data_IF_136808113305
#
_entry.id   IF_136808113305
#
_cell.length_a   1.000
_cell.length_b   1.000
_cell.length_c   1.000
_cell.angle_alpha   90.00
_cell.angle_beta   90.00
_cell.angle_gamma   90.00
#
_symmetry.space_group_name_H-M   'P 1'
#
loop_
_entity.id
_entity.type
_entity.pdbx_description
1 polymer ?
#
# COMPACT_ATOMS: atom_id res chain seq x y z
N UNK A 1 -55.99 -37.31 -33.86
CA UNK A 1 -55.00 -36.66 -32.45
C UNK A 1 -53.67 -37.37 -31.81
N UNK A 2 -52.61 -36.36 -32.23
CA UNK A 2 -51.15 -36.84 -31.54
C UNK A 2 -50.24 -35.92 -32.07
N UNK A 3 -50.30 -34.45 -31.15
CA UNK A 3 -49.30 -33.34 -31.42
C UNK A 3 -48.21 -33.81 -30.74
N UNK A 4 -47.20 -33.73 -31.32
CA UNK A 4 -45.89 -33.82 -30.70
C UNK A 4 -45.03 -32.43 -30.39
N UNK A 5 -45.61 -32.05 -29.02
CA UNK A 5 -44.44 -30.65 -28.85
C UNK A 5 -43.12 -30.69 -28.41
N UNK A 6 -42.43 -29.97 -29.65
CA UNK A 6 -40.84 -30.28 -29.29
C UNK A 6 -40.40 -29.00 -28.27
N UNK A 7 -39.98 -29.47 -27.17
CA UNK A 7 -39.58 -28.25 -26.56
C UNK A 7 -38.01 -28.09 -26.33
N UNK A 8 -38.06 -26.67 -26.84
CA UNK A 8 -36.92 -25.57 -26.72
C UNK A 8 -36.48 -25.42 -26.02
N UNK A 9 -35.05 -25.99 -25.35
CA UNK A 9 -34.71 -25.97 -24.12
C UNK A 9 -33.75 -24.64 -24.43
N UNK A 10 -33.69 -23.52 -23.92
CA UNK A 10 -33.04 -21.85 -23.64
C UNK A 10 -32.42 -22.61 -23.00
N UNK A 11 -31.01 -22.58 -22.94
CA UNK A 11 -29.72 -22.40 -22.88
C UNK A 11 -29.59 -20.96 -22.29
N UNK A 12 -29.96 -20.76 -20.88
CA UNK A 12 -29.25 -19.75 -20.45
C UNK A 12 -27.79 -19.63 -20.13
N UNK A 13 -26.91 -19.43 -21.00
CA UNK A 13 -25.75 -18.62 -20.84
C UNK A 13 -25.53 -17.56 -19.64
N UNK A 14 -25.04 -18.55 -18.92
CA UNK A 14 -24.43 -17.77 -17.53
C UNK A 14 -23.38 -17.20 -18.02
N UNK A 15 -23.25 -15.36 -18.28
CA UNK A 15 -22.52 -14.10 -18.42
C UNK A 15 -21.64 -14.46 -16.77
N UNK A 16 -21.04 -15.02 -16.76
CA UNK A 16 -20.20 -15.15 -15.65
C UNK A 16 -19.31 -13.73 -15.44
N UNK A 17 -19.69 -12.53 -14.57
CA UNK A 17 -18.58 -11.38 -14.83
C UNK A 17 -17.53 -12.04 -14.93
N UNK A 18 -17.01 -11.37 -15.77
CA UNK A 18 -15.38 -11.44 -15.63
C UNK A 18 -14.88 -10.54 -14.84
N UNK A 19 -14.85 -10.81 -13.46
CA UNK A 19 -14.05 -9.98 -12.76
C UNK A 19 -12.64 -9.41 -12.76
N UNK A 20 -13.19 -8.16 -14.06
CA UNK A 20 -11.95 -7.82 -14.07
C UNK A 20 -10.60 -7.20 -13.05
N UNK A 21 -9.84 -8.23 -12.86
CA UNK A 21 -8.93 -8.07 -12.12
C UNK A 21 -7.66 -7.51 -12.48
N UNK A 22 -8.39 -5.90 -12.70
CA UNK A 22 -7.74 -4.64 -12.85
C UNK A 22 -6.70 -3.83 -11.69
N UNK A 23 -5.80 -4.42 -11.52
CA UNK A 23 -4.96 -3.98 -10.68
C UNK A 23 -4.34 -4.74 -9.58
N UNK A 24 -4.25 -6.31 -9.75
CA UNK A 24 -3.33 -6.99 -9.25
C UNK A 24 -2.32 -7.22 -10.00
N UNK A 25 -1.51 -6.28 -10.04
CA UNK A 25 -0.29 -6.39 -10.80
C UNK A 25 0.98 -7.86 -10.64
N UNK A 26 1.01 -8.26 -11.46
CA UNK A 26 1.86 -9.83 -11.11
C UNK A 26 3.01 -9.27 -10.23
N UNK A 27 3.06 -9.65 -9.46
CA UNK A 27 3.93 -10.26 -8.34
C UNK A 27 4.58 -12.12 -8.65
N UNK A 28 5.75 -11.55 -9.08
CA UNK A 28 6.27 -13.31 -8.41
C UNK A 28 7.49 -12.81 -7.23
N UNK A 29 7.02 -13.97 -6.52
CA UNK A 29 7.69 -13.93 -5.25
C UNK A 29 9.08 -14.94 -5.18
N UNK A 30 10.12 -14.23 -4.77
CA UNK A 30 11.55 -15.13 -4.96
C UNK A 30 11.54 -16.46 -4.38
N UNK A 31 11.98 -17.59 -4.99
CA UNK A 31 12.12 -18.74 -4.87
C UNK A 31 13.38 -18.99 -3.52
N UNK A 32 14.33 -18.19 -3.51
CA UNK A 32 15.50 -18.74 -2.92
C UNK A 32 16.29 -16.78 -2.90
N UNK A 33 17.14 -16.96 -2.16
CA UNK A 33 18.38 -15.82 -2.04
C UNK A 33 17.50 -14.41 -1.74
N UNK A 34 16.72 -14.02 -0.95
CA UNK A 34 16.30 -12.40 -0.30
C UNK A 34 17.61 -12.75 1.12
N UNK A 35 17.82 -11.70 0.64
CA UNK A 35 19.43 -10.86 1.75
C UNK A 35 18.79 -10.11 2.03
N UNK A 36 18.25 -9.98 3.71
CA UNK A 36 18.05 -9.12 4.61
C UNK A 36 19.24 -7.98 5.20
N UNK A 37 19.51 -6.91 5.24
CA UNK A 37 20.56 -6.19 5.38
C UNK A 37 20.52 -5.79 6.83
N UNK A 38 21.73 -5.34 7.68
CA UNK A 38 21.43 -4.88 8.64
C UNK A 38 21.25 -3.48 8.77
N UNK A 39 20.30 -3.04 9.64
CA UNK A 39 19.96 -1.37 9.34
C UNK A 39 20.68 -0.58 10.65
N UNK A 40 21.98 -0.13 10.33
CA UNK A 40 22.06 1.06 11.28
C UNK A 40 20.63 2.25 11.57
N UNK A 41 20.74 2.27 13.18
CA UNK A 41 19.62 3.18 13.41
C UNK A 41 20.32 4.85 12.72
N UNK A 42 19.57 5.78 11.92
CA UNK A 42 19.85 7.10 11.37
C UNK A 42 19.13 7.90 12.04
N UNK A 43 18.95 8.00 13.80
CA UNK A 43 18.31 9.37 14.68
C UNK A 43 18.21 8.74 15.89
N UNK A 44 17.68 9.05 17.20
CA UNK A 44 18.33 8.82 18.60
C UNK A 44 16.91 8.02 18.47
N UNK A 45 16.90 7.34 19.49
CA UNK A 45 15.43 6.21 19.49
C UNK A 45 14.71 7.29 20.37
N UNK A 46 13.48 7.27 19.73
CA UNK A 46 12.42 7.69 20.95
C UNK A 46 11.29 6.39 20.81
N UNK A 47 10.84 6.59 22.57
CA UNK A 47 9.86 5.68 23.06
C UNK A 47 8.81 6.73 23.39
N UNK A 48 7.37 6.34 23.23
CA UNK A 48 6.31 7.23 23.95
C UNK A 48 5.01 6.25 23.50
N UNK A 49 4.22 6.18 24.05
CA UNK A 49 2.51 5.95 23.32
C UNK A 49 2.38 5.80 21.98
N UNK A 50 1.85 4.87 21.56
CA UNK A 50 0.89 4.90 20.43
C UNK A 50 0.02 5.46 20.31
N UNK A 51 -0.49 6.16 19.48
CA UNK A 51 -2.14 7.04 19.68
C UNK A 51 -2.86 6.37 18.04
N UNK A 52 -2.03 6.15 17.27
CA UNK A 52 -2.46 5.35 16.39
C UNK A 52 -1.38 4.52 15.23
N UNK A 53 -1.70 4.63 13.72
CA UNK A 53 -0.94 3.95 12.92
C UNK A 53 -1.52 4.90 11.27
N UNK A 54 -0.04 5.03 10.87
CA UNK A 54 -0.22 5.47 9.36
C UNK A 54 -0.05 4.21 8.34
N UNK A 55 -0.65 3.15 7.77
CA UNK A 55 -0.34 2.65 6.09
C UNK A 55 -0.06 3.31 5.64
N UNK A 56 1.39 3.59 5.16
CA UNK A 56 1.83 4.22 4.26
C UNK A 56 2.48 3.74 2.93
N UNK A 57 1.93 4.10 1.60
CA UNK A 57 1.47 2.93 0.46
C UNK A 57 2.28 3.86 -0.09
N UNK A 58 3.41 3.84 -1.24
CA UNK A 58 4.06 4.10 -2.05
C UNK A 58 3.25 3.68 -3.55
N UNK A 59 3.21 5.24 -4.38
CA UNK A 59 2.64 4.29 -5.83
C UNK A 59 3.80 4.15 -6.84
N UNK A 60 3.90 3.08 -7.19
CA UNK A 60 5.46 2.75 -7.82
C UNK A 60 5.15 2.84 -9.09
N UNK A 61 4.33 3.39 -9.58
CA UNK A 61 4.51 3.64 -11.20
C UNK A 61 5.49 5.07 -10.67
N UNK A 62 5.03 6.16 -10.37
CA UNK A 62 5.78 7.44 -9.62
C UNK A 62 7.23 6.96 -9.36
N UNK A 63 7.40 6.34 -8.32
CA UNK A 63 8.26 5.95 -7.81
C UNK A 63 9.50 5.40 -8.91
N UNK A 64 9.15 4.56 -9.62
CA UNK A 64 9.56 3.42 -10.61
C UNK A 64 10.03 4.47 -12.35
N UNK A 65 9.29 5.71 -12.30
CA UNK A 65 9.63 6.73 -13.81
C UNK A 65 10.94 6.63 -14.13
N UNK A 66 11.71 6.83 -13.18
CA UNK A 66 13.37 6.98 -13.70
C UNK A 66 14.63 5.75 -13.18
N UNK A 67 14.03 4.52 -12.30
CA UNK A 67 14.22 3.75 -11.85
C UNK A 67 14.41 2.36 -12.64
N UNK A 68 14.11 2.26 -13.63
CA UNK A 68 14.26 1.18 -14.33
C UNK A 68 15.59 0.43 -14.59
N UNK A 69 16.74 0.88 -14.19
CA UNK A 69 18.10 0.18 -14.95
C UNK A 69 18.67 0.73 -13.55
N UNK A 70 17.58 0.95 -11.89
CA UNK A 70 18.60 0.83 -10.59
C UNK A 70 18.46 -0.63 -10.23
N UNK A 71 19.95 -0.97 -10.05
CA UNK A 71 20.43 -2.45 -9.36
C UNK A 71 19.87 -2.39 -8.34
N UNK A 72 19.54 -1.25 -7.20
CA UNK A 72 19.26 -1.36 -5.80
C UNK A 72 17.20 -1.36 -5.77
N UNK A 73 16.89 -0.68 -6.72
CA UNK A 73 15.06 -0.92 -6.96
C UNK A 73 14.79 -1.73 -8.09
N UNK A 74 15.51 -2.91 -8.72
CA UNK A 74 15.19 -3.52 -9.78
C UNK A 74 14.01 -4.57 -9.35
N UNK A 75 14.09 -4.93 -8.42
CA UNK A 75 12.76 -5.94 -8.16
C UNK A 75 11.66 -4.95 -8.16
N UNK A 76 11.53 -3.86 -7.76
CA UNK A 76 10.27 -2.99 -8.24
C UNK A 76 9.87 -2.48 -9.83
N UNK A 77 11.19 -1.96 -9.99
CA UNK A 77 11.22 -0.83 -11.55
C UNK A 77 11.78 -1.23 -12.41
N UNK A 78 11.87 -2.81 -12.56
CA UNK A 78 12.80 -3.45 -14.13
C UNK A 78 11.37 -4.17 -14.83
N UNK A 79 10.52 -4.82 -13.86
CA UNK A 79 9.40 -5.28 -14.50
C UNK A 79 9.67 -6.88 -14.39
N UNK A 80 11.51 -7.59 -13.54
CA UNK A 80 11.42 -8.97 -13.14
C UNK A 80 10.42 -9.54 -12.56
N UNK A 81 10.86 -7.86 -11.04
CA UNK A 81 9.97 -9.26 -9.56
C UNK A 81 8.41 -8.90 -10.01
N UNK A 82 7.79 -8.38 -11.20
CA UNK A 82 6.72 -7.98 -11.61
C UNK A 82 6.38 -6.55 -11.57
N UNK A 83 4.99 -5.68 -11.91
CA UNK A 83 4.67 -4.82 -12.15
C UNK A 83 3.86 -4.36 -10.38
N UNK A 84 4.09 -3.32 -10.16
CA UNK A 84 3.47 -3.09 -8.77
C UNK A 84 2.63 -1.78 -9.15
N UNK A 85 1.64 -1.40 -8.51
CA UNK A 85 0.81 -0.34 -8.35
C UNK A 85 0.97 0.32 -7.09
N UNK A 86 0.04 0.30 -6.07
CA UNK A 86 0.83 0.63 -4.73
C UNK A 86 0.88 -0.29 -3.84
N UNK A 87 2.61 -0.32 -3.32
CA UNK A 87 2.64 -1.18 -2.72
C UNK A 87 3.15 -0.49 -0.65
N UNK A 88 3.09 -1.41 0.11
CA UNK A 88 3.69 -0.75 1.19
C UNK A 88 4.66 -0.20 1.80
N UNK A 89 4.66 1.12 1.57
CA UNK A 89 5.98 1.62 1.73
C UNK A 89 6.61 1.07 3.78
N UNK A 90 5.18 1.43 4.59
CA UNK A 90 5.20 0.90 6.22
C UNK A 90 4.24 0.86 6.62
N UNK A 91 3.77 0.28 7.80
CA UNK A 91 3.20 0.66 8.85
C UNK A 91 3.56 1.31 10.06
N UNK A 92 3.15 2.93 10.29
CA UNK A 92 3.92 3.50 11.44
C UNK A 92 3.11 3.92 12.55
N UNK A 93 3.61 3.60 13.75
CA UNK A 93 2.95 4.19 14.88
C UNK A 93 3.03 5.22 14.99
N UNK A 94 1.89 5.96 15.39
CA UNK A 94 1.90 7.70 15.62
C UNK A 94 1.54 8.00 16.89
N UNK A 95 2.12 8.88 17.51
CA UNK A 95 2.36 9.25 18.77
C UNK A 95 1.63 10.72 19.17
N UNK A 96 1.65 11.32 20.59
CA UNK A 96 0.93 12.22 20.90
C UNK A 96 0.82 13.80 19.75
N UNK A 97 0.84 14.07 19.00
CA UNK A 97 0.25 15.14 18.03
C UNK A 97 1.95 15.04 16.66
N UNK A 98 2.64 16.03 16.49
CA UNK A 98 2.98 15.28 15.05
C UNK A 98 4.38 14.85 15.33
N UNK A 99 4.23 13.89 16.20
CA UNK A 99 5.32 12.69 16.93
C UNK A 99 4.89 11.69 16.46
N UNK A 100 5.95 10.73 16.48
CA UNK A 100 6.22 9.31 16.36
C UNK A 100 7.23 8.14 17.36
N UNK A 101 7.12 7.62 17.62
CA UNK A 101 8.29 6.83 17.96
C UNK A 101 9.04 6.36 17.17
N UNK A 102 10.32 6.05 17.64
CA UNK A 102 11.12 5.38 16.45
C UNK A 102 12.69 4.89 16.52
N UNK A 103 13.09 3.66 16.04
CA UNK A 103 14.92 3.36 16.20
C UNK A 103 14.20 2.87 18.49
N UNK A 104 12.82 2.50 18.77
CA UNK A 104 13.45 1.97 19.74
C UNK A 104 14.00 0.38 19.93
N UNK A 105 14.65 0.55 21.15
CA UNK A 105 15.45 -1.12 21.56
C UNK A 105 14.78 -2.44 21.48
N UNK A 106 14.97 -2.93 19.92
CA UNK A 106 14.71 -4.52 19.77
C UNK A 106 15.68 -5.02 19.32
N UNK A 107 15.66 -6.74 20.01
CA UNK A 107 17.05 -7.27 19.76
C UNK A 107 16.79 -8.49 18.78
N UNK A 108 15.59 -8.19 17.52
CA UNK A 108 15.09 -9.20 16.93
C UNK A 108 15.06 -8.33 15.45
N UNK A 109 16.18 -8.71 14.65
CA UNK A 109 16.25 -8.66 12.72
C UNK A 109 15.09 -9.36 12.61
N UNK A 110 14.78 -8.64 11.26
CA UNK A 110 14.04 -9.57 10.48
C UNK A 110 14.51 -10.97 9.44
N UNK A 111 14.41 -11.88 9.71
CA UNK A 111 14.76 -13.05 8.85
C UNK A 111 14.11 -13.16 7.43
N UNK A 112 15.11 -13.57 7.07
CA UNK A 112 14.97 -13.74 5.25
C UNK A 112 13.61 -14.31 4.69
N UNK A 113 13.09 -14.98 5.37
CA UNK A 113 12.42 -16.20 5.48
C UNK A 113 10.82 -15.48 5.73
N UNK A 114 10.63 -14.58 6.54
CA UNK A 114 9.79 -13.51 6.70
C UNK A 114 9.58 -12.34 5.68
N UNK A 115 10.98 -11.92 5.42
CA UNK A 115 11.02 -10.44 4.27
C UNK A 115 10.59 -11.07 2.82
N UNK A 116 10.58 -12.61 2.51
CA UNK A 116 10.48 -13.11 1.46
C UNK A 116 8.43 -13.19 0.85
N UNK A 117 7.78 -13.64 2.94
CA UNK A 117 6.61 -13.95 2.50
C UNK A 117 5.80 -12.23 2.32
N UNK A 118 6.81 -10.95 2.84
CA UNK A 118 5.76 -10.21 2.54
C UNK A 118 6.39 -9.37 1.01
N UNK A 119 7.30 -9.99 -0.03
CA UNK A 119 7.92 -9.28 -1.20
C UNK A 119 6.76 -9.08 -2.58
N UNK A 120 4.97 -9.47 -1.90
CA UNK A 120 4.56 -8.80 -2.89
C UNK A 120 3.69 -7.54 -2.47
N UNK A 121 3.96 -7.72 -1.16
CA UNK A 121 3.30 -6.18 -0.84
C UNK A 121 4.35 -5.03 -0.33
N UNK A 122 5.76 -5.28 0.09
CA UNK A 122 6.64 -4.58 -0.21
C UNK A 122 8.22 -5.27 -0.68
N UNK A 123 8.37 -5.12 -2.03
CA UNK A 123 9.26 -5.77 -2.88
C UNK A 123 10.58 -5.28 -2.48
N UNK A 124 11.36 -4.91 -1.48
CA UNK A 124 12.79 -4.48 -1.36
C UNK A 124 12.78 -4.96 0.21
N UNK A 125 13.56 -5.90 0.72
CA UNK A 125 14.26 -6.48 1.86
C UNK A 125 14.71 -5.42 2.55
N UNK A 126 15.63 -4.85 2.09
CA UNK A 126 16.29 -3.53 3.12
C UNK A 126 15.38 -2.57 3.32
N UNK A 127 13.89 -1.79 2.70
CA UNK A 127 12.83 -1.30 2.92
C UNK A 127 12.38 -1.77 4.07
N UNK A 128 11.67 -3.45 3.79
CA UNK A 128 11.64 -3.89 4.98
C UNK A 128 11.78 -3.97 6.12
N UNK A 129 13.35 -4.18 6.11
CA UNK A 129 14.51 -4.48 7.47
C UNK A 129 13.99 -2.88 8.30
N UNK A 130 14.15 -1.67 7.29
CA UNK A 130 14.18 -0.45 7.76
C UNK A 130 13.07 -0.02 8.16
N UNK A 131 11.87 -0.73 7.86
CA UNK A 131 10.68 -0.33 8.49
C UNK A 131 10.37 -0.97 10.09
N UNK A 132 11.27 -2.13 9.73
CA UNK A 132 11.08 -2.62 11.11
C UNK A 132 11.70 -2.00 11.99
N UNK A 133 13.13 -1.97 12.00
CA UNK A 133 13.91 -1.16 12.96
C UNK A 133 13.53 0.14 13.29
N UNK A 134 13.08 0.93 12.25
CA UNK A 134 12.70 2.36 12.79
C UNK A 134 11.43 2.34 13.06
N UNK A 135 10.25 1.50 12.72
CA UNK A 135 8.94 2.15 13.30
C UNK A 135 8.28 0.72 13.83
N UNK A 136 8.74 -0.77 13.42
CA UNK A 136 7.70 -1.81 14.16
C UNK A 136 8.35 -2.21 15.57
N UNK A 137 10.06 -2.08 15.49
CA UNK A 137 10.26 -2.06 17.22
C UNK A 137 10.00 -1.89 17.88
N UNK A 138 9.24 -0.29 18.15
CA UNK A 138 8.44 0.57 18.19
C UNK A 138 7.30 -0.05 19.75
N UNK A 139 6.49 -1.03 19.21
CA UNK A 139 5.48 -1.65 19.05
C UNK A 139 4.77 -3.04 19.06
N UNK A 140 5.70 -3.60 18.71
CA UNK A 140 5.60 -4.92 18.18
C UNK A 140 7.38 -5.69 18.56
N UNK A 141 6.74 -6.81 19.65
CA UNK A 141 8.07 -7.32 19.89
C UNK A 141 8.73 -8.76 19.01
N UNK A 142 7.81 -8.70 17.79
CA UNK A 142 8.78 -9.64 17.27
C UNK A 142 8.47 -9.16 16.17
N UNK A 143 9.10 -8.95 14.28
CA UNK A 143 8.73 -8.87 13.05
C UNK A 143 7.74 -9.44 12.76
N UNK A 144 7.47 -10.41 12.35
CA UNK A 144 6.71 -11.43 12.69
C UNK A 144 4.88 -10.96 12.81
N UNK A 145 5.13 -10.26 14.02
CA UNK A 145 4.09 -9.94 14.37
C UNK A 145 3.72 -8.59 13.24
N UNK A 146 4.62 -7.75 13.46
CA UNK A 146 4.43 -6.60 12.71
C UNK A 146 3.73 -6.48 11.19
N UNK A 147 4.60 -7.27 10.11
CA UNK A 147 4.27 -7.91 9.26
C UNK A 147 2.96 -8.62 9.44
N UNK A 148 2.84 -9.49 9.85
CA UNK A 148 1.27 -10.16 9.79
C UNK A 148 0.14 -9.07 10.43
N UNK A 149 0.72 -7.93 10.89
CA UNK A 149 -0.80 -7.05 11.00
C UNK A 149 -0.96 -5.88 9.63
N UNK A 150 0.54 -5.24 8.85
CA UNK A 150 0.63 -5.00 8.33
C UNK A 150 -0.14 -5.62 6.75
N UNK A 151 -0.29 -7.15 6.91
CA UNK A 151 -0.76 -7.95 5.80
C UNK A 151 -2.01 -7.98 5.80
N UNK A 152 -2.43 -8.07 6.84
CA UNK A 152 -4.07 -7.87 7.38
C UNK A 152 -4.52 -6.58 7.24
N UNK A 153 -3.86 -5.54 7.62
CA UNK A 153 -4.50 -4.18 7.28
C UNK A 153 -4.48 -4.04 5.16
N UNK A 154 -3.21 -4.31 4.99
CA UNK A 154 -3.46 -4.35 3.48
C UNK A 154 -4.17 -5.47 2.44
N UNK A 155 -4.77 -6.73 3.40
CA UNK A 155 -5.08 -7.65 2.05
C UNK A 155 -6.63 -7.24 2.75
N UNK A 156 -7.08 -6.52 3.56
CA UNK A 156 -8.90 -5.61 3.72
C UNK A 156 -8.89 -4.63 2.60
N UNK A 157 -7.79 -4.21 1.95
CA UNK A 157 -8.24 -3.26 1.45
C UNK A 157 -8.50 -3.64 -0.29
N UNK A 158 -9.82 -2.95 -0.72
CA UNK A 158 -10.17 -2.89 -1.93
C UNK A 158 -9.79 -2.16 -2.73
N UNK A 159 -8.46 -2.42 -4.19
CA UNK A 159 -7.91 -1.42 -4.92
C UNK A 159 -8.76 -0.75 -5.96
N UNK A 160 -8.86 0.57 -6.01
CA UNK A 160 -10.29 1.31 -7.12
C UNK A 160 -8.80 0.64 -8.25
N UNK A 161 -9.11 1.28 -9.70
CA UNK A 161 -8.45 1.71 -11.01
C UNK A 161 -7.86 3.02 -11.05
N UNK A 162 -6.69 3.14 -10.25
CA UNK A 162 -5.69 4.26 -10.52
C UNK A 162 -5.57 4.45 -12.00
N UNK A 163 -5.22 3.33 -12.66
CA UNK A 163 -4.60 4.23 -14.21
C UNK A 163 -6.17 4.83 -14.84
N UNK A 164 -7.21 3.86 -14.88
CA UNK A 164 -8.42 5.00 -15.47
C UNK A 164 -8.99 5.99 -14.55
N UNK A 165 -8.44 6.22 -13.36
CA UNK A 165 -8.18 7.55 -12.45
C UNK A 165 -7.60 8.41 -13.03
N UNK A 166 -6.38 8.54 -13.10
CA UNK A 166 -4.95 8.83 -13.98
C UNK A 166 -5.53 9.79 -15.19
N UNK A 167 -6.87 9.12 -15.84
CA UNK A 167 -7.14 9.95 -17.36
C UNK A 167 -8.30 11.10 -16.80
N UNK A 168 -8.81 11.18 -15.48
CA UNK A 168 -9.81 12.22 -15.10
C UNK A 168 -9.37 13.45 -15.32
N UNK A 169 -10.37 14.58 -16.39
CA UNK A 169 -9.60 15.80 -16.68
C UNK A 169 -9.68 16.23 -15.29
N UNK A 170 -8.91 17.46 -14.82
CA UNK A 170 -8.77 17.94 -14.03
C UNK A 170 -8.56 17.06 -12.85
N UNK A 171 -8.04 15.82 -12.44
CA UNK A 171 -7.95 15.53 -11.49
C UNK A 171 -7.15 16.37 -10.02
N UNK A 172 -8.40 15.97 -8.89
CA UNK A 172 -7.68 16.50 -7.59
C UNK A 172 -7.26 15.44 -6.57
N UNK A 173 -7.01 15.91 -5.16
CA UNK A 173 -6.29 14.83 -4.60
C UNK A 173 -7.75 15.13 -3.56
N UNK A 174 -9.07 15.44 -3.77
CA UNK A 174 -10.10 15.12 -3.39
C UNK A 174 -11.16 14.43 -4.03
N UNK A 175 -10.31 14.00 -5.83
CA UNK A 175 -11.16 12.68 -6.61
C UNK A 175 -10.59 11.76 -6.27
N UNK A 176 -9.01 11.62 -5.60
CA UNK A 176 -8.43 10.38 -5.30
C UNK A 176 -8.65 9.84 -3.80
N UNK A 177 -8.97 10.40 -2.86
CA UNK A 177 -9.17 10.15 -1.62
C UNK A 177 -10.91 9.96 -1.80
N UNK A 178 -11.92 10.16 -3.05
CA UNK A 178 -13.14 9.77 -2.65
C UNK A 178 -13.04 8.59 -3.28
N UNK A 179 -12.12 7.98 -4.51
CA UNK A 179 -12.23 7.29 -5.49
C UNK A 179 -11.78 6.08 -4.38
N UNK A 180 -10.69 6.28 -3.60
CA UNK A 180 -10.52 5.24 -2.42
C UNK A 180 -11.87 5.28 -1.70
N UNK A 181 -12.28 5.63 -1.24
CA UNK A 181 -13.37 5.64 0.24
C UNK A 181 -14.53 5.37 -0.60
N UNK A 182 -15.38 5.63 -1.70
CA UNK A 182 -16.37 4.85 -2.84
C UNK A 182 -15.69 3.16 -2.82
N UNK A 183 -14.48 2.76 -2.87
CA UNK A 183 -14.24 1.01 -3.47
C UNK A 183 -13.96 0.44 -1.82
N UNK A 184 -13.93 0.94 -0.53
CA UNK A 184 -13.93 0.70 0.68
C UNK A 184 -14.84 1.07 1.81
N UNK A 185 -15.88 0.73 1.90
CA UNK A 185 -17.18 1.30 2.65
C UNK A 185 -17.09 1.74 3.99
N UNK A 186 -15.80 1.33 4.83
CA UNK A 186 -15.56 1.63 6.05
C UNK A 186 -14.77 2.75 5.92
N UNK A 187 -14.13 3.43 4.80
CA UNK A 187 -13.17 4.12 4.83
C UNK A 187 -14.23 6.09 4.21
N UNK A 188 -13.61 6.99 4.91
CA UNK A 188 -14.01 8.52 4.55
C UNK A 188 -12.97 9.10 3.55
N UNK A 189 -13.25 9.90 2.96
CA UNK A 189 -12.11 10.94 2.16
C UNK A 189 -10.93 11.20 2.82
N UNK A 190 -11.33 11.36 4.35
CA UNK A 190 -10.63 12.37 5.53
C UNK A 190 -10.01 11.30 6.40
N UNK A 191 -10.29 10.06 6.07
CA UNK A 191 -9.14 9.09 6.42
C UNK A 191 -8.19 8.48 5.60
N UNK A 192 -8.06 9.08 4.29
CA UNK A 192 -6.72 8.74 3.16
C UNK A 192 -6.08 10.43 3.07
N UNK A 193 -4.65 10.24 3.32
CA UNK A 193 -3.66 11.60 3.48
C UNK A 193 -3.54 10.79 2.07
N UNK A 194 -2.80 12.07 1.59
CA UNK A 194 -2.03 12.11 0.12
C UNK A 194 -0.46 12.81 0.48
N UNK A 195 0.55 12.21 -0.39
CA UNK A 195 1.63 12.88 -0.99
C UNK A 195 1.53 13.53 -2.11
N UNK A 196 1.90 14.39 -2.65
CA UNK A 196 2.23 14.97 -3.64
C UNK A 196 3.76 15.45 -4.33
N UNK A 197 4.43 15.21 -5.06
CA UNK A 197 5.96 16.03 -5.60
C UNK A 197 5.28 17.32 -5.24
N UNK A 198 6.19 17.96 -6.08
CA UNK A 198 5.73 19.94 -6.75
C UNK A 198 5.58 19.67 -7.65
N UNK A 199 5.56 18.79 -8.91
CA UNK A 199 4.43 19.01 -10.07
C UNK A 199 2.67 18.30 -9.26
N UNK A 200 2.69 17.96 -8.43
CA UNK A 200 1.64 17.15 -8.00
C UNK A 200 1.05 15.92 -8.66
N UNK A 201 2.27 15.05 -9.10
CA UNK A 201 1.97 13.46 -9.08
C UNK A 201 2.23 13.12 -7.95
N UNK A 202 1.44 11.83 -7.41
CA UNK A 202 0.89 10.94 -6.63
C UNK A 202 2.19 10.08 -5.98
N UNK A 203 2.92 10.57 -5.01
CA UNK A 203 3.69 9.64 -4.79
C UNK A 203 3.37 8.52 -3.49
N UNK A 204 2.50 9.15 -2.59
CA UNK A 204 2.41 7.97 -1.60
C UNK A 204 0.99 8.18 -1.20
N UNK A 205 -0.02 7.36 -0.69
CA UNK A 205 -1.25 7.28 -0.26
C UNK A 205 -0.89 7.01 1.38
N UNK A 206 -1.52 7.86 2.40
CA UNK A 206 -1.76 7.79 3.87
C UNK A 206 -2.39 6.97 4.70
N UNK A 207 -2.94 5.60 4.85
CA UNK A 207 -4.38 5.11 5.53
C UNK A 207 -4.09 5.79 6.58
N UNK A 208 -4.75 6.18 7.50
CA UNK A 208 -4.84 6.63 8.74
C UNK A 208 -5.63 5.80 10.15
N UNK A 209 -5.11 5.07 11.23
CA UNK A 209 -5.97 4.53 11.78
C UNK A 209 -5.83 5.03 13.28
N UNK A 210 -6.84 4.36 14.05
CA UNK A 210 -6.86 4.79 15.54
C UNK A 210 -5.74 3.36 15.94
N UNK A 211 -5.89 3.49 17.17
CA UNK A 211 -4.95 2.56 17.88
C UNK A 211 -5.33 0.92 17.85
N UNK A 212 -7.06 1.11 17.84
CA UNK A 212 -7.78 0.10 17.29
C UNK A 212 -7.33 -0.57 15.84
N UNK A 213 -6.72 0.25 15.40
CA UNK A 213 -6.81 -0.39 13.69
C UNK A 213 -7.93 -0.20 12.91
N UNK A 214 -8.65 0.83 13.47
CA UNK A 214 -9.86 1.28 12.79
C UNK A 214 -9.74 2.74 12.25
N UNK A 215 -10.24 2.61 10.90
CA UNK A 215 -10.00 3.82 10.09
C UNK A 215 -10.33 4.83 11.10
N UNK A 216 -9.51 6.06 10.79
CA UNK A 216 -9.94 7.29 11.67
C UNK A 216 -9.19 8.76 10.49
N UNK A 217 -9.42 9.66 11.25
CA UNK A 217 -9.65 11.09 10.44
C UNK A 217 -7.97 11.31 10.46
N UNK A 218 -7.24 11.59 9.63
CA UNK A 218 -5.96 11.99 9.24
C UNK A 218 -5.94 13.29 9.68
N UNK A 219 -4.85 13.43 10.73
CA UNK A 219 -4.47 14.59 10.94
C UNK A 219 -3.49 15.66 9.77
N UNK A 220 -3.10 16.44 10.01
CA UNK A 220 -2.90 17.54 9.09
C UNK A 220 -1.68 16.99 8.41
N UNK A 221 -0.84 16.66 9.19
CA UNK A 221 0.87 16.22 8.60
C UNK A 221 0.61 14.89 7.89
N UNK A 222 -0.06 14.12 7.99
CA UNK A 222 -0.97 12.84 7.58
C UNK A 222 -1.27 13.28 6.25
N UNK A 223 -2.41 13.97 6.17
CA UNK A 223 -3.67 14.56 5.23
C UNK A 223 -2.96 15.04 4.12
N UNK A 224 -2.36 15.64 4.32
CA UNK A 224 -1.20 16.75 2.77
C UNK A 224 -2.08 17.12 2.20
N UNK A 225 -2.26 17.47 0.37
CA UNK A 225 -2.88 18.66 -0.10
C UNK A 225 -4.13 18.85 0.30
N UNK A 226 -5.00 19.82 -0.02
CA UNK A 226 -6.37 19.98 0.37
C UNK A 226 -7.07 19.34 -0.92
N UNK A 227 -8.24 19.21 -0.55
CA UNK A 227 -8.86 18.50 -1.46
C UNK A 227 -9.07 19.18 -2.85
N UNK A 228 -9.48 20.39 -3.48
CA UNK A 228 -8.93 21.18 -4.43
C UNK A 228 -7.71 21.34 -5.21
N UNK A 229 -6.74 20.68 -4.52
CA UNK A 229 -5.41 20.73 -5.24
C UNK A 229 -5.25 20.09 -6.10
N UNK A 230 -4.74 20.20 -7.29
CA UNK A 230 -4.72 19.44 -8.79
C UNK A 230 -3.80 18.29 -8.77
N UNK A 231 -3.78 17.20 -8.87
CA UNK A 231 -3.22 15.71 -8.99
C UNK A 231 -2.94 15.31 -10.18
N UNK A 232 -1.97 14.62 -10.03
CA UNK A 232 -1.56 13.99 -11.39
C UNK A 232 -1.06 12.14 -10.41
N UNK A 233 -1.39 11.38 -11.31
CA UNK A 233 -1.38 9.91 -11.13
C UNK A 233 -0.23 9.61 -12.58
N UNK A 234 0.80 9.16 -12.28
CA UNK A 234 2.00 8.87 -13.15
C UNK A 234 1.23 7.07 -13.85
N UNK A 235 1.19 6.46 -14.40
CA UNK A 235 1.02 5.22 -15.47
C UNK A 235 2.23 4.42 -15.53
N UNK A 236 3.53 5.14 -15.95
CA UNK A 236 4.57 4.34 -16.69
C UNK A 236 4.88 2.99 -16.17
N UNK A 237 5.02 1.79 -16.16
CA UNK A 237 5.69 0.92 -15.14
C UNK A 237 6.58 0.18 -16.45
#
# INVERSE_FOLDING_TARGET
MRGHLAAIAAAAGLLSPLHAAAQAYQCRVPQSGVTVPDIRPQGRPREMPTEGYTLALSWSPEYCRFRKDSRRDARQCSGQGGRFGFVVHGLWPDGPGDRWPQWCPNRRDLQAEEARRNMCMIPDARLQARQWEKHGSCRFSRPETYYKVTRILWNSLRWPDFDRLSRKRGLTAGDIRETFAQANPYWEPEHVGLKLNSRGWLQEMRLCYGADFMPTRCEAHQFGPPGSARAKIWRGL
#
